data_IF_011883274393
#
_entry.id   IF_011883274393
#
_cell.length_a   1.000
_cell.length_b   1.000
_cell.length_c   1.000
_cell.angle_alpha   90.00
_cell.angle_beta   90.00
_cell.angle_gamma   90.00
#
_symmetry.space_group_name_H-M   'P 1'
#
loop_
_entity.id
_entity.type
_entity.pdbx_description
1 polymer ?
#
# COMPACT_ATOMS: atom_id res chain seq x y z
N UNK A 1 22.05 55.85 61.25
CA UNK A 1 21.91 55.74 59.93
C UNK A 1 21.28 54.45 60.00
N UNK A 2 19.63 54.00 60.24
CA UNK A 2 18.94 53.71 58.80
C UNK A 2 18.96 52.55 58.46
N UNK A 3 17.83 51.43 58.68
CA UNK A 3 17.32 50.43 58.32
C UNK A 3 18.20 49.56 57.07
N UNK A 4 17.50 48.41 56.58
CA UNK A 4 16.68 47.01 56.58
C UNK A 4 16.67 46.01 55.43
N UNK A 5 16.41 44.97 55.79
CA UNK A 5 16.13 43.80 54.78
C UNK A 5 16.81 42.88 54.24
N UNK A 6 17.25 41.66 54.41
CA UNK A 6 16.26 40.14 53.80
C UNK A 6 16.08 40.36 52.34
N UNK A 7 16.88 39.67 51.26
CA UNK A 7 16.45 38.79 50.53
C UNK A 7 17.26 37.78 50.36
N UNK A 8 16.64 36.25 50.41
CA UNK A 8 17.15 35.28 49.97
C UNK A 8 16.86 35.10 48.82
N UNK A 9 17.11 34.98 47.34
CA UNK A 9 16.50 34.76 46.10
C UNK A 9 17.13 33.05 45.93
N UNK A 10 15.93 32.26 46.26
CA UNK A 10 15.92 30.77 45.61
C UNK A 10 15.10 31.23 43.99
N UNK A 11 16.08 31.06 43.24
CA UNK A 11 15.98 30.64 42.08
C UNK A 11 15.23 29.39 41.56
N UNK A 12 13.76 29.76 41.78
CA UNK A 12 12.83 28.26 41.46
C UNK A 12 12.64 28.10 40.18
N UNK A 13 13.24 27.68 38.80
CA UNK A 13 12.75 27.34 37.61
C UNK A 13 11.94 26.11 37.51
N UNK A 14 10.74 27.21 37.01
CA UNK A 14 9.50 26.49 36.60
C UNK A 14 8.96 25.64 35.39
N UNK A 15 9.47 24.73 35.29
CA UNK A 15 9.13 23.99 34.17
C UNK A 15 8.01 24.15 33.60
N UNK A 16 7.48 24.89 32.88
CA UNK A 16 6.08 24.75 32.19
C UNK A 16 6.18 23.79 30.96
N UNK A 17 5.42 22.76 31.51
CA UNK A 17 5.17 21.02 30.70
C UNK A 17 3.83 21.53 30.07
N UNK A 18 4.02 22.38 28.76
CA UNK A 18 2.82 22.30 27.81
C UNK A 18 2.47 20.91 27.95
N UNK A 19 1.27 20.38 27.97
CA UNK A 19 0.53 19.32 27.45
C UNK A 19 0.09 19.62 25.86
N UNK A 20 0.80 19.48 24.99
CA UNK A 20 0.02 19.53 23.78
C UNK A 20 -0.40 18.09 23.45
N UNK A 21 -2.33 18.36 23.75
CA UNK A 21 -3.07 17.34 23.98
C UNK A 21 -3.35 17.23 22.18
N UNK A 22 -3.19 16.34 21.79
CA UNK A 22 -3.39 16.13 20.20
C UNK A 22 -4.22 15.63 19.90
N UNK A 23 -5.44 16.91 19.58
CA UNK A 23 -7.08 16.56 19.01
C UNK A 23 -6.62 15.40 17.86
N UNK A 24 -6.85 14.18 18.18
CA UNK A 24 -7.85 13.30 16.93
C UNK A 24 -8.47 14.02 15.76
N UNK A 25 -8.43 15.16 15.41
CA UNK A 25 -9.66 15.06 14.67
C UNK A 25 -10.10 14.21 13.28
N UNK A 26 -10.98 13.32 13.86
CA UNK A 26 -12.07 11.99 13.03
C UNK A 26 -11.92 12.92 11.98
N UNK A 27 -11.60 13.13 10.85
CA UNK A 27 -12.08 13.53 9.16
C UNK A 27 -13.09 12.45 8.81
N UNK A 28 -13.93 12.58 8.73
CA UNK A 28 -15.45 12.00 8.10
C UNK A 28 -15.19 11.53 6.75
N UNK A 29 -14.81 10.68 6.46
CA UNK A 29 -14.09 9.84 5.05
C UNK A 29 -15.17 10.14 4.02
N UNK A 30 -15.86 11.27 3.56
CA UNK A 30 -17.20 10.94 2.54
C UNK A 30 -17.00 10.19 0.99
N UNK A 31 -15.72 9.48 1.15
CA UNK A 31 -15.34 8.84 -0.07
C UNK A 31 -16.87 7.54 -0.52
N UNK A 32 -17.39 7.11 -1.55
CA UNK A 32 -18.13 5.66 -1.52
C UNK A 32 -16.91 4.94 -0.93
N UNK A 33 -17.91 3.65 -0.37
CA UNK A 33 -17.58 2.34 0.01
C UNK A 33 -17.26 1.69 -1.31
N UNK A 34 -16.23 0.89 -1.22
CA UNK A 34 -15.90 -0.04 -2.33
C UNK A 34 -16.66 -1.25 -1.98
N UNK A 35 -17.79 -2.16 -3.19
CA UNK A 35 -18.46 -2.78 -3.24
C UNK A 35 -17.94 -3.90 -4.25
N UNK A 36 -17.45 -5.56 -4.08
CA UNK A 36 -17.59 -6.11 -4.76
C UNK A 36 -18.28 -6.21 -5.83
N UNK A 37 -18.08 -6.53 -7.07
CA UNK A 37 -18.96 -6.68 -8.16
C UNK A 37 -19.25 -8.16 -8.05
N UNK A 38 -20.84 -8.35 -8.65
CA UNK A 38 -21.60 -9.70 -8.72
C UNK A 38 -21.18 -10.21 -10.34
N UNK A 39 -20.67 -9.76 -10.98
CA UNK A 39 -20.17 -10.12 -12.36
C UNK A 39 -19.12 -11.51 -12.81
N UNK A 40 -20.00 -11.80 -13.17
CA UNK A 40 -19.15 -13.35 -13.58
C UNK A 40 -18.35 -13.92 -14.94
N UNK A 41 -17.20 -13.67 -14.94
CA UNK A 41 -16.05 -13.58 -16.07
C UNK A 41 -15.15 -15.27 -15.88
N UNK A 42 -14.55 -15.30 -17.07
CA UNK A 42 -13.52 -16.79 -17.09
C UNK A 42 -12.41 -16.47 -16.05
N UNK A 43 -11.96 -15.08 -16.28
CA UNK A 43 -11.41 -14.48 -15.37
C UNK A 43 -11.93 -13.00 -14.43
N UNK A 44 -11.73 -13.11 -13.40
CA UNK A 44 -12.15 -11.54 -12.63
C UNK A 44 -11.50 -11.50 -11.30
N UNK A 45 -10.53 -10.62 -11.16
CA UNK A 45 -9.69 -9.77 -10.16
C UNK A 45 -10.34 -8.70 -9.63
N UNK A 46 -10.55 -8.68 -8.69
CA UNK A 46 -10.83 -7.07 -7.64
C UNK A 46 -9.78 -6.96 -6.35
N UNK A 47 -8.91 -7.60 -6.05
CA UNK A 47 -7.83 -7.56 -5.53
C UNK A 47 -8.52 -7.08 -3.78
N UNK A 48 -9.69 -8.27 -3.51
CA UNK A 48 -9.15 -8.08 -2.03
C UNK A 48 -8.39 -8.65 -1.17
N UNK A 49 -8.80 -8.78 0.10
CA UNK A 49 -7.85 -9.61 0.88
C UNK A 49 -7.54 -10.68 0.92
N UNK A 50 -8.25 -11.92 0.09
CA UNK A 50 -8.07 -13.22 -0.38
C UNK A 50 -6.91 -12.82 -1.88
N UNK A 51 -6.66 -12.32 -2.47
CA UNK A 51 -6.07 -11.83 -4.01
C UNK A 51 -4.69 -13.24 -3.55
N UNK A 52 -4.19 -13.23 -2.54
CA UNK A 52 -3.17 -14.19 -2.44
C UNK A 52 -3.36 -15.40 -2.41
N UNK A 53 -4.38 -16.02 -2.32
CA UNK A 53 -5.10 -17.46 -2.64
C UNK A 53 -4.65 -17.85 -4.21
N UNK A 54 -4.64 -16.23 -4.78
CA UNK A 54 -4.57 -17.48 -6.46
C UNK A 54 -3.63 -16.37 -7.62
N UNK A 55 -2.70 -15.15 -6.75
CA UNK A 55 -1.54 -14.42 -7.40
C UNK A 55 -0.60 -14.78 -7.03
N UNK A 56 0.54 -15.30 -7.84
CA UNK A 56 2.30 -15.60 -7.09
C UNK A 56 3.28 -14.86 -7.81
N UNK A 57 3.82 -14.35 -6.38
CA UNK A 57 4.77 -13.60 -7.67
C UNK A 57 6.32 -14.54 -7.47
N UNK A 58 6.63 -14.20 -8.57
CA UNK A 58 7.76 -15.01 -9.14
C UNK A 58 9.70 -13.88 -8.49
N UNK A 59 9.85 -15.09 -7.81
CA UNK A 59 11.21 -15.00 -7.64
C UNK A 59 12.71 -15.50 -8.43
N UNK A 60 11.83 -15.78 -9.96
CA UNK A 60 13.12 -16.85 -10.63
C UNK A 60 14.42 -15.46 -10.78
N UNK A 61 15.68 -16.56 -11.23
CA UNK A 61 16.72 -15.62 -12.43
C UNK A 61 16.77 -16.22 -13.12
N UNK A 62 16.92 -15.31 -14.35
CA UNK A 62 17.39 -15.71 -15.40
C UNK A 62 18.95 -15.66 -15.93
N UNK A 63 19.53 -16.53 -15.95
CA UNK A 63 20.95 -16.35 -16.58
C UNK A 63 21.16 -16.33 -18.12
N UNK A 64 21.66 -15.74 -18.44
CA UNK A 64 22.21 -15.96 -20.24
C UNK A 64 23.64 -16.34 -20.03
N UNK A 65 23.25 -17.65 -21.31
CA UNK A 65 24.48 -18.42 -21.31
C UNK A 65 25.63 -18.11 -22.26
N UNK A 66 25.08 -16.82 -22.91
CA UNK A 66 25.99 -16.04 -23.86
C UNK A 66 26.38 -15.17 -23.32
N UNK A 67 26.77 -14.81 -21.88
CA UNK A 67 27.53 -13.77 -20.83
C UNK A 67 26.44 -12.42 -21.02
N UNK A 68 25.46 -12.21 -21.51
CA UNK A 68 24.19 -11.19 -21.67
C UNK A 68 23.90 -10.93 -20.28
N UNK A 69 23.08 -10.01 -19.95
CA UNK A 69 22.34 -9.54 -18.44
C UNK A 69 21.68 -10.20 -17.80
N UNK A 70 21.99 -10.76 -16.58
CA UNK A 70 20.94 -11.63 -15.28
C UNK A 70 19.59 -10.86 -15.40
N UNK A 71 18.89 -11.76 -15.69
CA UNK A 71 17.24 -11.15 -14.69
C UNK A 71 17.02 -11.48 -13.72
N UNK A 72 16.86 -10.96 -12.60
CA UNK A 72 16.46 -11.16 -11.37
C UNK A 72 15.19 -10.45 -11.17
N UNK A 73 14.30 -11.47 -11.03
CA UNK A 73 12.45 -10.80 -10.56
C UNK A 73 12.11 -10.64 -9.21
N UNK A 74 13.12 -9.44 -8.19
CA UNK A 74 12.92 -9.57 -7.05
C UNK A 74 11.97 -8.65 -6.79
N UNK A 75 10.96 -7.80 -7.80
CA UNK A 75 10.22 -6.93 -7.64
C UNK A 75 9.39 -6.88 -6.39
N UNK A 76 8.74 -6.10 -5.39
CA UNK A 76 7.63 -6.85 -4.48
C UNK A 76 6.51 -6.08 -5.20
N UNK A 77 5.32 -6.64 -4.40
CA UNK A 77 4.40 -6.62 -5.13
C UNK A 77 3.34 -6.35 -3.19
N UNK A 78 2.22 -5.55 -3.78
CA UNK A 78 1.50 -4.85 -2.35
C UNK A 78 -0.09 -4.72 -2.91
N UNK A 79 -0.97 -5.16 -2.34
CA UNK A 79 -2.38 -4.84 -2.26
C UNK A 79 -2.91 -3.74 -1.28
N UNK A 80 -2.84 -2.25 -1.95
CA UNK A 80 -3.32 -0.93 -1.43
C UNK A 80 -4.22 -0.13 -1.90
N UNK A 81 -4.33 0.29 -1.02
CA UNK A 81 -5.30 1.60 -1.71
C UNK A 81 -4.45 2.77 -2.65
N UNK A 82 -4.83 3.87 -3.53
CA UNK A 82 -4.04 4.36 -4.17
C UNK A 82 -3.91 5.74 -2.91
N UNK A 83 -2.90 6.19 -2.77
CA UNK A 83 -1.92 7.53 -2.05
C UNK A 83 -2.35 8.49 -2.64
N UNK A 84 -2.13 9.42 -3.53
CA UNK A 84 -2.19 10.28 -4.49
C UNK A 84 -3.87 10.67 -4.64
N UNK A 85 -4.90 9.72 -5.32
CA UNK A 85 -5.90 10.08 -5.25
C UNK A 85 -6.89 9.01 -5.05
N UNK A 86 -6.74 8.80 -3.71
CA UNK A 86 -8.32 8.04 -3.37
C UNK A 86 -9.34 8.26 -3.05
N UNK A 87 -10.25 7.45 -4.87
CA UNK A 87 -11.26 7.96 -4.83
C UNK A 87 -12.88 7.55 -3.88
N UNK A 88 -12.05 5.82 -3.48
CA UNK A 88 -13.02 4.83 -3.24
C UNK A 88 -12.76 4.46 -2.00
N UNK A 89 -13.21 4.48 -0.73
CA UNK A 89 -12.85 3.85 0.26
C UNK A 89 -12.60 2.27 0.51
N UNK A 90 -11.49 0.89 0.60
CA UNK A 90 -11.28 0.18 -0.01
C UNK A 90 -11.17 -0.35 -1.23
N UNK A 91 -10.87 0.85 -1.99
CA UNK A 91 -10.69 0.04 -3.90
C UNK A 91 -9.03 -0.45 -3.59
N UNK A 92 -8.74 -0.97 -3.54
CA UNK A 92 -6.99 -1.56 -3.52
C UNK A 92 -6.89 -2.30 -4.87
N UNK A 93 -5.28 -1.73 -5.19
CA UNK A 93 -5.30 -2.43 -6.63
C UNK A 93 -3.84 -3.16 -6.22
N UNK A 94 -3.46 -3.97 -7.42
CA UNK A 94 -1.85 -5.06 -7.50
C UNK A 94 -1.01 -3.10 -6.97
N UNK A 95 0.18 -3.10 -6.72
CA UNK A 95 1.03 -1.77 -6.94
C UNK A 95 2.37 -2.82 -6.54
N UNK A 96 3.41 -2.42 -7.75
CA UNK A 96 4.78 -2.25 -7.51
C UNK A 96 5.54 -1.15 -6.79
N UNK A 97 6.31 -2.07 -6.07
CA UNK A 97 6.75 -1.40 -4.42
C UNK A 97 8.13 -0.92 -4.58
N UNK A 98 8.82 -1.90 -5.21
CA UNK A 98 10.36 -1.96 -5.36
C UNK A 98 10.86 -1.07 -6.74
N UNK A 99 11.74 0.34 -6.61
CA UNK A 99 12.38 1.04 -7.39
C UNK A 99 13.33 0.08 -8.56
N UNK A 100 13.40 0.45 -9.18
CA UNK A 100 14.58 -0.41 -10.14
C UNK A 100 14.74 -2.10 -10.48
N UNK A 101 13.50 -2.76 -9.97
CA UNK A 101 13.61 -4.00 -10.31
C UNK A 101 12.44 -4.51 -11.01
N UNK A 102 13.11 -5.42 -11.56
CA UNK A 102 11.87 -6.49 -12.62
C UNK A 102 10.95 -7.30 -12.15
N UNK A 103 9.62 -7.11 -11.82
CA UNK A 103 8.41 -7.62 -11.34
C UNK A 103 7.91 -8.77 -12.58
N UNK A 104 7.87 -10.04 -11.63
CA UNK A 104 6.64 -10.61 -11.89
C UNK A 104 5.59 -11.42 -10.89
N UNK A 105 4.70 -11.44 -11.53
CA UNK A 105 3.56 -12.33 -10.89
C UNK A 105 2.66 -12.76 -11.80
N UNK A 106 1.76 -13.81 -11.54
CA UNK A 106 0.75 -14.56 -12.19
C UNK A 106 0.03 -14.78 -11.62
N UNK A 107 -1.72 -15.22 -12.12
CA UNK A 107 -2.71 -15.50 -11.56
C UNK A 107 -2.55 -17.32 -12.63
N UNK A 108 -3.10 -18.14 -12.53
CA UNK A 108 -3.59 -19.18 -13.40
C UNK A 108 -5.21 -19.34 -13.54
N UNK A 109 -5.30 -19.44 -14.69
CA UNK A 109 -6.90 -19.51 -15.14
C UNK A 109 -7.25 -20.70 -14.51
N UNK A 110 -8.22 -20.62 -14.05
CA UNK A 110 -9.10 -22.32 -13.39
C UNK A 110 -9.31 -23.21 -14.34
N UNK A 111 -9.43 -22.35 -15.96
CA UNK A 111 -9.35 -23.87 -17.05
C UNK A 111 -8.99 -23.36 -18.08
N UNK A 112 -8.03 -23.52 -18.85
CA UNK A 112 -8.05 -23.21 -20.30
C UNK A 112 -9.19 -22.54 -21.04
N UNK A 113 -8.37 -21.29 -21.45
CA UNK A 113 -9.16 -20.27 -21.95
C UNK A 113 -9.38 -20.77 -23.72
N UNK A 114 -10.50 -21.05 -24.12
CA UNK A 114 -10.67 -21.56 -25.53
C UNK A 114 -11.77 -20.20 -26.14
N UNK A 115 -11.18 -19.24 -27.07
CA UNK A 115 -12.02 -18.86 -27.42
C UNK A 115 -12.23 -18.59 -29.12
N UNK A 116 -12.35 -19.90 -29.37
CA UNK A 116 -12.18 -19.64 -30.81
C UNK A 116 -13.84 -19.68 -31.58
N UNK A 117 -14.11 -19.12 -32.56
CA UNK A 117 -15.09 -18.28 -33.01
C UNK A 117 -16.16 -17.45 -32.08
N UNK A 118 -15.51 -17.16 -30.27
CA UNK A 118 -15.93 -16.38 -29.84
C UNK A 118 -14.93 -15.14 -30.04
N UNK A 119 -15.50 -13.64 -29.35
CA UNK A 119 -15.09 -12.88 -28.89
C UNK A 119 -13.92 -12.58 -28.08
N UNK A 120 -12.55 -12.97 -27.75
CA UNK A 120 -11.74 -12.74 -26.73
C UNK A 120 -11.85 -11.13 -25.86
N UNK A 121 -12.24 -10.54 -24.79
CA UNK A 121 -11.97 -9.02 -24.28
C UNK A 121 -11.22 -9.56 -23.31
N UNK A 122 -10.28 -8.82 -22.77
CA UNK A 122 -9.59 -8.64 -21.70
C UNK A 122 -9.49 -7.27 -21.54
N UNK A 123 -9.52 -6.64 -19.81
CA UNK A 123 -9.59 -5.65 -19.79
C UNK A 123 -8.55 -5.62 -17.95
#
# INVERSE_FOLDING_TARGET
>A
MKFTRHTLAFLIASALAVCVCSEETTEVDNRPEFKPTTIQAPFLEQFTDDWLTRWSPSEATKENKDGGETFSYVGKWIVEEPNVYPGIKGDKGLVAKSAAAHHAISAPLKTPLDNTGKTLVVQ
#
